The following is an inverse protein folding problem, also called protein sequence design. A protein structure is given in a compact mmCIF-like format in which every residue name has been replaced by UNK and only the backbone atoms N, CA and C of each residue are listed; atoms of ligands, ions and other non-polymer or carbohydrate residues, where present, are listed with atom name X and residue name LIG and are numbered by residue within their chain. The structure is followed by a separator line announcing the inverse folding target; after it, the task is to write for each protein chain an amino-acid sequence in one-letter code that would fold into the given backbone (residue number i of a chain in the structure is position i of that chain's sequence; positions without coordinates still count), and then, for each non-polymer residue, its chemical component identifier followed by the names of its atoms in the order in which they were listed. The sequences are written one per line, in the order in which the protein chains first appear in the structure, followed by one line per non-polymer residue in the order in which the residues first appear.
data_IF_835873627386
#
_entry.id   IF_835873627386
#
_cell.length_a   1.000
_cell.length_b   1.000
_cell.length_c   1.000
_cell.angle_alpha   90.00
_cell.angle_beta   90.00
_cell.angle_gamma   90.00
#
_symmetry.space_group_name_H-M   'P 1'
#
loop_
_entity.id
_entity.type
_entity.pdbx_description
1 polymer ?
#
# COMPACT_ATOMS: atom_id res chain seq x y z
N UNK A 1 1.67 -14.38 -8.33
CA UNK A 1 2.47 -13.02 -7.46
C UNK A 1 1.52 -12.23 -6.57
N UNK A 2 2.02 -11.59 -5.53
CA UNK A 2 1.80 -10.83 -4.22
C UNK A 2 1.16 -9.75 -4.78
N UNK A 3 1.16 -8.82 -6.26
CA UNK A 3 0.06 -7.87 -6.89
C UNK A 3 -1.13 -8.80 -7.58
N UNK A 4 -1.53 -10.04 -7.79
CA UNK A 4 -2.31 -10.63 -8.28
C UNK A 4 -3.15 -11.25 -6.85
N UNK A 5 -2.91 -11.16 -6.16
CA UNK A 5 -3.46 -11.94 -4.93
C UNK A 5 -4.12 -11.21 -3.97
N UNK A 6 -3.50 -9.82 -4.21
CA UNK A 6 -3.85 -8.38 -3.87
C UNK A 6 -3.44 -8.17 -1.88
N UNK A 7 -2.09 -8.82 -1.93
CA UNK A 7 -1.35 -8.89 -0.72
C UNK A 7 -0.40 -7.54 -0.50
N UNK A 8 0.29 -6.91 0.48
CA UNK A 8 0.94 -6.33 0.95
C UNK A 8 1.67 -6.83 2.13
N UNK A 9 3.30 -7.15 1.49
CA UNK A 9 4.43 -7.59 2.77
C UNK A 9 5.26 -6.83 3.05
N UNK A 10 5.00 -6.30 4.32
CA UNK A 10 5.99 -5.64 5.34
C UNK A 10 7.26 -6.90 5.71
N UNK A 11 8.51 -6.16 4.84
CA UNK A 11 9.60 -7.09 5.62
C UNK A 11 10.38 -6.09 6.21
N UNK A 12 10.47 -7.01 7.40
CA UNK A 12 11.92 -6.88 8.84
C UNK A 12 13.37 -7.21 8.24
N UNK A 13 14.10 -6.71 7.65
CA UNK A 13 15.15 -6.79 7.00
C UNK A 13 16.63 -6.55 8.49
N UNK A 14 15.76 -6.56 9.74
CA UNK A 14 17.57 -6.50 10.59
C UNK A 14 18.07 -7.81 11.10
N UNK A 15 17.38 -8.91 10.80
CA UNK A 15 17.57 -10.32 10.80
C UNK A 15 17.18 -10.88 9.63
N UNK A 16 18.37 -11.18 8.17
CA UNK A 16 18.09 -11.83 6.98
C UNK A 16 17.94 -13.18 7.12
N UNK A 17 18.57 -13.58 8.34
CA UNK A 17 18.72 -15.64 8.28
C UNK A 17 16.65 -15.77 9.31
N UNK A 18 16.69 -14.96 9.96
CA UNK A 18 15.03 -15.09 10.67
C UNK A 18 14.13 -14.30 10.12
N UNK A 19 14.03 -14.36 9.04
CA UNK A 19 13.04 -13.18 8.04
C UNK A 19 11.83 -13.08 8.75
N UNK A 20 11.01 -11.93 9.09
CA UNK A 20 10.18 -11.50 9.88
C UNK A 20 9.07 -10.67 8.83
N UNK A 21 7.85 -11.40 8.46
CA UNK A 21 7.34 -10.60 7.67
C UNK A 21 5.64 -10.44 8.07
N UNK A 22 4.70 -9.59 7.78
CA UNK A 22 3.64 -9.13 7.94
C UNK A 22 2.84 -8.89 7.03
N UNK A 23 2.06 -10.25 6.28
CA UNK A 23 1.13 -10.11 5.47
C UNK A 23 -0.17 -9.58 5.86
N UNK A 24 -1.00 -7.90 4.74
CA UNK A 24 -1.63 -7.54 4.99
C UNK A 24 -2.91 -7.73 3.38
N UNK A 25 -3.65 -8.16 3.94
CA UNK A 25 -4.52 -7.92 2.96
C UNK A 25 -5.66 -7.14 2.03
N UNK A 26 -5.92 -6.56 1.30
CA UNK A 26 -5.92 -5.19 0.94
C UNK A 26 -6.89 -5.89 -0.37
N UNK A 27 -6.97 -5.29 -2.05
CA UNK A 27 -7.36 -5.49 -3.28
C UNK A 27 -6.66 -6.15 -4.15
N UNK A 28 -7.26 -6.90 -4.73
CA UNK A 28 -6.41 -7.53 -6.05
C UNK A 28 -5.70 -6.37 -6.92
N UNK A 29 -4.68 -6.47 -7.88
CA UNK A 29 -3.94 -5.89 -8.58
C UNK A 29 -3.58 -4.66 -8.24
N UNK A 30 -2.38 -5.17 -7.00
CA UNK A 30 -1.82 -4.00 -6.42
C UNK A 30 -0.98 -3.32 -8.04
N UNK A 31 -0.12 -2.05 -7.66
CA UNK A 31 0.39 -1.65 -9.11
C UNK A 31 1.51 -0.71 -8.39
N UNK A 32 0.95 0.90 -8.34
CA UNK A 32 1.99 1.52 -8.08
C UNK A 32 1.47 2.42 -7.08
N UNK A 33 2.64 2.73 -5.94
CA UNK A 33 1.99 3.65 -4.99
C UNK A 33 3.33 4.41 -3.75
N UNK A 34 2.99 5.05 -3.19
CA UNK A 34 3.92 5.84 -2.27
C UNK A 34 3.73 6.30 -1.08
N UNK A 35 4.28 6.86 -0.12
CA UNK A 35 4.31 7.46 1.35
C UNK A 35 3.70 8.63 1.48
N UNK A 36 2.82 8.52 2.36
CA UNK A 36 2.18 10.27 2.87
C UNK A 36 3.07 11.05 3.01
N UNK A 37 2.74 12.09 3.63
CA UNK A 37 4.18 13.26 4.01
C UNK A 37 4.40 12.87 5.80
N UNK A 38 4.23 12.42 5.83
CA UNK A 38 4.55 11.70 7.37
C UNK A 38 5.50 10.86 7.20
N UNK A 39 5.47 9.93 6.23
CA UNK A 39 6.03 8.38 5.78
C UNK A 39 5.35 7.30 6.95
N UNK A 40 4.22 7.44 7.40
CA UNK A 40 3.49 6.08 8.24
C UNK A 40 2.41 5.29 7.30
N UNK A 41 1.73 5.96 6.66
CA UNK A 41 1.02 5.43 6.01
C UNK A 41 1.94 5.45 4.70
N UNK A 42 1.54 4.03 3.62
CA UNK A 42 2.13 3.86 2.38
C UNK A 42 0.76 3.50 1.39
N UNK A 43 0.24 4.39 0.78
CA UNK A 43 -0.84 4.56 -0.25
C UNK A 43 -0.54 3.58 -1.46
N UNK A 44 -1.51 2.62 -1.91
CA UNK A 44 -1.04 1.98 -3.07
C UNK A 44 -2.54 1.61 -3.78
N UNK A 45 -2.04 1.41 -5.33
CA UNK A 45 -3.37 1.49 -6.14
C UNK A 45 -3.75 -0.08 -6.48
N UNK A 46 -4.80 -0.53 -6.31
CA UNK A 46 -5.14 -1.54 -6.75
C UNK A 46 -5.93 -0.92 -7.83
N UNK A 47 -5.15 -0.94 -9.31
CA UNK A 47 -5.56 -0.38 -10.24
C UNK A 47 -6.62 -1.11 -10.90
N UNK A 48 -6.84 -2.32 -11.38
CA UNK A 48 -8.00 -2.55 -11.93
C UNK A 48 -8.65 -3.36 -10.91
N UNK A 49 -8.89 -2.73 -9.67
CA UNK A 49 -10.01 -2.52 -8.84
C UNK A 49 -10.75 -1.59 -8.40
N UNK A 50 -10.19 -0.19 -9.40
CA UNK A 50 -10.50 0.56 -8.96
C UNK A 50 -10.36 1.69 -7.19
N UNK A 51 -9.18 0.83 -6.54
CA UNK A 51 -9.37 1.54 -5.40
C UNK A 51 -7.68 1.70 -4.84
N UNK A 52 -7.50 2.32 -3.72
CA UNK A 52 -5.84 2.87 -2.87
C UNK A 52 -6.28 1.72 -1.91
N UNK A 53 -5.53 1.20 -1.61
CA UNK A 53 -5.30 1.17 -0.28
C UNK A 53 -4.43 1.48 0.42
N UNK A 54 -4.83 2.21 1.87
CA UNK A 54 -4.15 2.94 2.72
C UNK A 54 -3.33 1.90 4.17
N UNK A 55 -2.34 1.49 4.41
CA UNK A 55 -1.50 0.78 5.00
C UNK A 55 -0.98 1.58 6.11
N UNK A 56 -1.45 1.44 7.14
CA UNK A 56 -0.39 2.04 8.63
C UNK A 56 0.72 1.01 8.91
N UNK A 57 2.26 1.76 8.26
CA UNK A 57 3.26 0.75 8.14
C UNK A 57 3.54 0.61 10.00
N UNK A 58 3.19 1.68 10.89
CA UNK A 58 3.75 1.52 12.37
C UNK A 58 2.93 0.98 13.06
N UNK A 59 1.75 -0.04 12.59
CA UNK A 59 1.23 -0.85 13.04
C UNK A 59 0.84 -2.14 12.56
N UNK A 60 1.84 -2.66 11.28
CA UNK A 60 1.50 -3.28 10.10
C UNK A 60 -0.06 -3.66 9.65
N UNK A 61 -1.02 -2.96 9.56
CA UNK A 61 -2.33 -3.41 9.51
C UNK A 61 -2.32 -2.41 8.55
N UNK A 62 -3.94 -2.62 7.52
CA UNK A 62 -4.61 -2.07 6.72
C UNK A 62 -5.62 -1.02 7.46
N UNK A 63 -5.14 0.54 6.84
CA UNK A 63 -5.64 1.47 7.90
C UNK A 63 -7.03 1.70 6.71
N UNK A 64 -7.35 1.83 5.78
CA UNK A 64 -8.52 2.37 4.58
C UNK A 64 -8.27 1.23 3.29
N UNK A 65 -9.27 0.97 2.72
CA UNK A 65 -9.24 0.52 1.16
C UNK A 65 -10.19 1.49 0.61
N UNK A 66 -10.13 2.88 0.02
CA UNK A 66 -10.82 3.72 -0.73
C UNK A 66 -10.88 3.85 -2.10
N UNK A 67 -12.59 3.83 -2.50
CA UNK A 67 -12.86 3.66 -3.92
C UNK A 67 -12.81 4.91 -4.91
N UNK A 68 -11.95 4.88 -5.95
CA UNK A 68 -12.04 5.85 -6.86
C UNK A 68 -11.98 5.45 -8.11
N UNK A 69 -11.70 6.66 -8.92
CA UNK A 69 -11.86 6.22 -10.24
C UNK A 69 -11.34 5.72 -11.72
N UNK A 70 -11.55 5.38 -12.16
CA UNK A 70 -11.41 4.09 -13.06
C UNK A 70 -9.41 3.94 -13.56
N UNK A 71 -9.05 2.67 -12.91
CA UNK A 71 -7.54 2.23 -13.33
C UNK A 71 -6.46 3.61 -12.55
N UNK A 72 -7.01 3.74 -11.33
CA UNK A 72 -5.87 4.87 -10.48
C UNK A 72 -4.57 4.28 -11.13
N UNK A 73 -3.32 5.39 -11.51
CA UNK A 73 -2.06 5.23 -11.47
C UNK A 73 -1.09 6.18 -11.21
N UNK A 74 -0.81 6.44 -9.85
CA UNK A 74 -0.19 7.35 -8.93
C UNK A 74 0.83 7.78 -8.98
N UNK A 75 1.63 6.93 -9.63
CA UNK A 75 3.18 6.88 -9.83
C UNK A 75 3.71 6.59 -7.98
N UNK A 76 3.91 7.47 -7.08
CA UNK A 76 4.30 7.65 -6.55
C UNK A 76 3.74 8.84 -5.28
N UNK A 77 2.57 9.58 -6.08
CA UNK A 77 1.69 10.21 -5.76
C UNK A 77 1.97 11.78 -5.46
N UNK A 78 1.36 12.43 -5.56
CA UNK A 78 1.85 14.28 -4.59
C UNK A 78 1.05 14.06 -3.66
N UNK A 79 1.92 14.42 -2.68
CA UNK A 79 1.61 15.12 -1.16
C UNK A 79 1.91 17.01 -1.25
N UNK A 80 0.18 17.50 -0.92
CA UNK A 80 0.17 18.82 -0.42
C UNK A 80 -1.00 19.35 0.29
N UNK A 81 -0.21 20.02 1.15
CA UNK A 81 -1.45 20.86 2.15
C UNK A 81 -2.77 21.26 1.05
N UNK A 82 -3.60 20.93 1.10
CA UNK A 82 -5.07 21.86 0.62
C UNK A 82 -5.08 23.01 1.92
N UNK A 83 -5.61 23.89 0.64
CA UNK A 83 -5.81 25.89 1.60
C UNK A 83 -7.16 25.24 2.02
#
# INVERSE_FOLDING_TARGET
NVKETGQILLVDYSDIDNLKTTTIGSAKFLHDGGWDASKRYFLVAANASNKIAAVDTKTGKLAALVDVAKIPHPGRGANFTHP
#
